data_IF_087204190222
#
_entry.id   IF_087204190222
#
_cell.length_a   1.000
_cell.length_b   1.000
_cell.length_c   1.000
_cell.angle_alpha   90.00
_cell.angle_beta   90.00
_cell.angle_gamma   90.00
#
_symmetry.space_group_name_H-M   'P 1'
#
loop_
_entity.id
_entity.type
_entity.pdbx_description
1 polymer ?
#
# COMPACT_ATOMS: atom_id res chain seq x y z
N UNK A 1 4.03 -14.25 23.20
CA UNK A 1 2.93 -12.74 22.88
C UNK A 1 3.06 -11.82 23.17
N UNK A 2 4.05 -11.05 22.75
CA UNK A 2 4.54 -9.43 22.55
C UNK A 2 3.29 -8.46 22.27
N UNK A 3 2.50 -7.26 23.11
CA UNK A 3 2.03 -6.40 22.15
C UNK A 3 2.81 -5.83 21.00
N UNK A 4 2.49 -5.55 20.21
CA UNK A 4 2.58 -4.55 19.11
C UNK A 4 2.67 -2.97 19.65
N UNK A 5 3.50 -2.05 19.95
CA UNK A 5 3.48 -1.22 20.36
C UNK A 5 2.27 -0.61 19.52
N UNK A 6 1.20 -0.23 20.51
CA UNK A 6 0.04 0.26 19.73
C UNK A 6 0.74 2.06 20.26
N UNK A 7 0.49 2.73 18.87
CA UNK A 7 0.88 4.31 19.21
C UNK A 7 0.39 5.09 19.64
N UNK A 8 0.73 5.65 20.74
CA UNK A 8 -0.46 6.53 21.88
C UNK A 8 -1.23 7.06 20.86
N UNK A 9 -2.86 7.33 21.05
CA UNK A 9 -3.60 7.30 20.05
C UNK A 9 -3.59 8.74 19.55
N UNK A 10 -3.18 10.15 20.36
CA UNK A 10 -2.85 10.89 19.80
C UNK A 10 -1.97 11.33 18.83
N UNK A 11 -0.87 10.39 18.79
CA UNK A 11 -0.22 9.66 17.45
C UNK A 11 -0.70 9.65 16.52
N UNK A 12 -1.61 8.39 16.74
CA UNK A 12 -2.55 7.81 15.27
C UNK A 12 -3.03 9.22 15.00
N UNK A 13 -3.83 10.15 15.79
CA UNK A 13 -4.59 11.04 15.05
C UNK A 13 -3.93 12.36 14.64
N UNK A 14 -2.40 12.85 15.29
CA UNK A 14 -2.27 13.31 14.64
C UNK A 14 -1.36 13.09 13.13
N UNK A 15 -1.49 11.76 12.77
CA UNK A 15 -0.85 11.23 11.44
C UNK A 15 -2.55 11.14 9.92
N UNK A 16 -2.99 10.86 10.57
CA UNK A 16 -4.24 11.13 10.54
C UNK A 16 -4.97 12.33 10.11
N UNK A 17 -4.64 13.71 10.73
CA UNK A 17 -4.96 15.12 10.30
C UNK A 17 -3.75 15.46 9.33
N UNK A 18 -2.66 14.95 9.20
CA UNK A 18 -1.56 15.38 8.46
C UNK A 18 -2.04 14.57 6.95
N UNK A 19 -1.91 13.68 6.42
CA UNK A 19 -2.35 12.88 5.86
C UNK A 19 -3.97 13.59 5.27
N UNK A 20 -4.41 13.92 5.90
CA UNK A 20 -6.12 14.46 5.46
C UNK A 20 -5.78 15.91 5.03
N UNK A 21 -4.94 16.77 5.51
CA UNK A 21 -3.86 17.80 5.28
C UNK A 21 -3.68 17.88 4.02
N UNK A 22 -2.64 16.54 3.56
CA UNK A 22 -1.86 16.54 2.97
C UNK A 22 -2.99 16.47 0.92
N UNK A 23 -3.66 15.57 1.69
CA UNK A 23 -4.85 14.72 0.03
C UNK A 23 -5.44 16.24 -0.19
N UNK A 24 -6.15 17.28 1.08
CA UNK A 24 -6.87 18.38 0.44
C UNK A 24 -5.83 19.39 -0.35
N UNK A 25 -4.36 19.68 0.49
CA UNK A 25 -3.56 20.22 -0.61
C UNK A 25 -3.29 20.20 -1.57
N UNK A 26 -3.12 18.64 -2.02
CA UNK A 26 -2.56 17.85 -3.42
C UNK A 26 -3.96 18.23 -3.98
N UNK A 27 -5.30 18.76 -3.53
CA UNK A 27 -6.66 18.82 -4.79
C UNK A 27 -6.40 20.31 -5.57
N UNK A 28 -5.49 20.91 -4.51
CA UNK A 28 -5.63 22.34 -5.11
C UNK A 28 -4.20 22.66 -6.04
N UNK A 29 -3.31 21.83 -5.63
CA UNK A 29 -1.75 22.16 -6.21
C UNK A 29 -1.48 20.71 -6.18
N UNK A 30 0.13 21.10 -7.14
CA UNK A 30 1.00 19.84 -7.25
C UNK A 30 1.64 19.51 -5.75
N UNK A 31 2.48 18.33 -5.15
CA UNK A 31 3.07 17.87 -3.85
C UNK A 31 4.28 18.68 -4.28
N UNK A 32 4.78 18.97 -5.00
CA UNK A 32 6.15 20.11 -4.97
C UNK A 32 5.79 21.66 -4.91
N UNK A 33 4.69 21.86 -4.83
CA UNK A 33 4.46 23.06 -4.41
C UNK A 33 3.80 23.25 -2.61
N UNK A 34 3.67 21.92 -2.08
CA UNK A 34 3.09 22.04 -0.96
C UNK A 34 4.32 22.38 -0.02
N UNK A 35 3.88 22.72 1.19
CA UNK A 35 5.04 22.98 2.15
C UNK A 35 4.80 22.70 3.47
N UNK A 36 5.96 22.36 4.34
CA UNK A 36 5.10 22.05 6.11
C UNK A 36 4.32 22.96 6.86
N UNK A 37 4.78 24.01 6.72
CA UNK A 37 3.93 25.35 6.78
C UNK A 37 2.15 25.42 6.39
N UNK A 38 2.25 24.97 5.08
CA UNK A 38 0.86 24.90 4.40
C UNK A 38 -0.02 23.63 5.43
N UNK A 39 0.67 22.39 5.41
CA UNK A 39 0.17 21.35 5.90
C UNK A 39 -0.24 21.40 7.44
N UNK A 40 0.92 22.17 8.40
CA UNK A 40 0.36 22.07 10.02
C UNK A 40 -0.58 22.77 10.05
N UNK A 41 -0.89 23.89 9.51
CA UNK A 41 -1.66 25.33 9.65
C UNK A 41 -3.24 24.50 9.10
N UNK A 42 -3.34 23.66 8.03
CA UNK A 42 -4.41 23.00 7.79
C UNK A 42 -4.54 22.16 8.62
N UNK A 43 -3.71 21.13 8.68
CA UNK A 43 -3.89 19.82 10.06
C UNK A 43 -3.94 20.44 11.33
N UNK A 44 -4.39 21.91 11.58
CA UNK A 44 -4.59 22.45 13.18
C UNK A 44 -3.04 21.68 13.45
N UNK A 45 -1.77 21.23 13.72
CA UNK A 45 -0.98 20.92 14.57
C UNK A 45 0.14 22.03 14.48
N UNK A 46 1.04 21.65 15.78
CA UNK A 46 2.04 22.76 15.55
C UNK A 46 3.26 22.05 14.43
N UNK A 47 4.66 22.67 14.13
CA UNK A 47 5.62 22.56 13.26
C UNK A 47 6.04 21.75 14.03
N UNK A 48 6.38 21.82 15.43
CA UNK A 48 7.20 21.07 16.04
C UNK A 48 6.71 19.24 16.29
N UNK A 49 5.43 19.10 16.02
CA UNK A 49 5.17 18.18 15.75
C UNK A 49 4.97 17.53 14.61
N UNK A 50 4.57 18.25 13.47
CA UNK A 50 5.19 17.53 11.73
C UNK A 50 6.45 17.04 12.23
N UNK A 51 7.68 17.53 12.68
CA UNK A 51 8.79 16.95 12.80
C UNK A 51 9.33 15.76 13.65
N UNK A 52 8.20 15.02 14.97
CA UNK A 52 8.40 14.24 15.13
C UNK A 52 7.87 13.18 14.77
N UNK A 53 7.32 13.27 13.49
CA UNK A 53 6.86 12.34 12.57
C UNK A 53 7.54 12.13 11.67
N UNK A 54 7.77 12.75 10.91
CA UNK A 54 8.27 13.01 9.30
C UNK A 54 8.77 13.90 9.29
N UNK A 55 10.30 13.78 7.86
CA UNK A 55 11.36 14.71 7.50
C UNK A 55 10.83 15.75 7.05
N UNK A 56 9.60 15.58 5.95
CA UNK A 56 9.67 16.28 4.79
C UNK A 56 8.40 15.96 4.52
N UNK A 57 7.56 16.62 3.42
CA UNK A 57 6.16 16.21 2.53
C UNK A 57 6.29 15.70 2.09
N UNK A 58 7.74 14.75 1.02
CA UNK A 58 7.82 14.27 0.44
C UNK A 58 7.48 12.79 1.49
N UNK A 59 8.05 12.45 2.73
CA UNK A 59 8.30 11.32 3.62
C UNK A 59 6.51 11.07 4.12
N UNK A 60 6.03 12.59 4.41
CA UNK A 60 4.55 12.51 4.88
C UNK A 60 3.78 12.06 3.52
N UNK A 61 4.10 11.94 2.62
CA UNK A 61 3.19 11.83 1.49
C UNK A 61 3.29 10.03 1.16
N UNK A 62 4.80 9.65 1.14
CA UNK A 62 4.90 8.28 0.85
C UNK A 62 4.40 7.34 2.16
N UNK A 63 3.90 8.08 3.59
CA UNK A 63 3.38 6.79 4.40
C UNK A 63 2.05 7.35 4.40
N UNK A 64 1.20 8.04 3.92
CA UNK A 64 -0.16 8.25 3.33
C UNK A 64 -0.44 7.25 2.29
N UNK A 65 0.30 7.16 1.45
CA UNK A 65 0.18 6.45 0.28
C UNK A 65 0.48 4.73 0.90
N UNK A 66 1.11 4.65 1.62
CA UNK A 66 1.68 3.25 1.98
C UNK A 66 0.06 2.67 2.85
N UNK A 67 -0.06 3.67 3.77
CA UNK A 67 -1.06 3.05 4.67
C UNK A 67 -2.28 2.76 4.31
N UNK A 68 -2.44 3.40 2.87
CA UNK A 68 -3.76 2.82 1.95
C UNK A 68 -3.39 1.46 1.61
N UNK A 69 -2.47 1.22 0.77
CA UNK A 69 -1.69 -0.04 0.48
C UNK A 69 -1.94 -1.30 1.83
N UNK A 70 -1.40 -0.71 3.51
CA UNK A 70 -1.84 -1.52 4.29
C UNK A 70 -2.72 -1.53 4.73
N UNK A 71 -3.86 -0.68 5.00
CA UNK A 71 -5.39 -1.09 4.89
C UNK A 71 -6.13 -2.12 4.12
N UNK A 72 -5.57 -2.36 2.48
CA UNK A 72 -6.24 -2.85 1.99
C UNK A 72 -5.73 -4.55 1.91
N UNK A 73 -4.44 -4.41 2.71
CA UNK A 73 -3.60 -5.63 2.67
C UNK A 73 -4.37 -6.23 4.00
N UNK A 74 -4.55 -5.59 5.08
CA UNK A 74 -5.33 -6.03 6.57
C UNK A 74 -6.83 -6.65 6.35
N UNK A 75 -7.64 -5.77 5.41
CA UNK A 75 -8.18 -5.95 4.86
C UNK A 75 -8.45 -7.04 3.75
N UNK A 76 -8.08 -7.31 3.28
CA UNK A 76 -7.69 -8.74 2.55
C UNK A 76 -7.37 -10.48 3.53
N UNK A 77 -6.23 -10.11 4.54
CA UNK A 77 -6.41 -11.03 5.27
C UNK A 77 -7.35 -11.65 6.13
N UNK A 78 -8.11 -10.36 6.75
CA UNK A 78 -9.31 -10.34 7.68
C UNK A 78 -10.50 -11.14 6.31
N UNK A 79 -10.29 -11.02 5.14
CA UNK A 79 -11.14 -11.88 4.25
C UNK A 79 -11.83 -13.19 3.93
N UNK A 80 -12.93 -13.45 4.49
CA UNK A 80 -12.94 -15.35 4.82
C UNK A 80 -13.76 -15.49 3.36
N UNK A 81 -13.99 -14.91 2.26
CA UNK A 81 -14.87 -15.74 1.15
C UNK A 81 -13.90 -16.62 0.71
N UNK A 82 -14.35 -17.78 -0.36
CA UNK A 82 -13.66 -18.39 -1.09
C UNK A 82 -13.12 -17.81 -2.48
N UNK A 83 -11.23 -17.92 -2.23
CA UNK A 83 -11.00 -18.00 -3.35
C UNK A 83 -11.75 -17.67 -5.10
N UNK A 84 -12.43 -17.34 -4.85
CA UNK A 84 -12.63 -16.98 -6.77
C UNK A 84 -11.79 -16.35 -7.65
N UNK A 85 -10.93 -16.95 -8.51
CA UNK A 85 -10.04 -16.29 -9.47
C UNK A 85 -11.05 -14.83 -10.47
N UNK A 86 -12.42 -15.30 -10.48
CA UNK A 86 -13.18 -14.15 -10.94
C UNK A 86 -13.60 -12.85 -10.56
N UNK A 87 -13.37 -13.16 -9.20
CA UNK A 87 -14.02 -12.21 -7.69
C UNK A 87 -13.15 -11.99 -7.28
N UNK A 88 -12.35 -10.48 -6.91
CA UNK A 88 -11.27 -10.17 -6.25
C UNK A 88 -12.17 -9.64 -5.27
N UNK A 89 -11.69 -9.86 -3.72
CA UNK A 89 -12.46 -9.20 -2.48
C UNK A 89 -12.26 -7.96 -2.52
N UNK A 90 -13.17 -7.37 -1.86
CA UNK A 90 -14.03 -6.15 -2.27
C UNK A 90 -13.05 -4.84 -1.71
N UNK A 91 -12.25 -5.01 -1.04
CA UNK A 91 -10.70 -4.33 -0.69
C UNK A 91 -9.79 -3.87 -1.32
N UNK A 92 -9.87 -4.85 -2.21
CA UNK A 92 -8.82 -4.94 -3.63
C UNK A 92 -9.56 -3.80 -4.75
N UNK A 93 -10.64 -4.10 -4.96
CA UNK A 93 -11.53 -3.56 -5.81
C UNK A 93 -11.29 -1.99 -5.34
N UNK A 94 -11.66 -1.91 -4.53
CA UNK A 94 -12.27 -0.30 -3.53
C UNK A 94 -10.97 0.10 -3.06
N UNK A 95 -9.71 -0.54 -3.04
CA UNK A 95 -8.14 -0.19 -3.13
C UNK A 95 -7.74 0.72 -4.77
N UNK A 96 -7.82 0.05 -6.06
CA UNK A 96 -7.61 0.30 -7.16
C UNK A 96 -8.84 1.49 -7.64
N UNK A 97 -10.03 1.34 -7.08
CA UNK A 97 -10.90 2.67 -7.38
C UNK A 97 -10.33 3.90 -6.40
N UNK A 98 -9.94 3.65 -5.47
CA UNK A 98 -9.50 5.11 -4.21
C UNK A 98 -8.44 5.23 -5.22
N UNK A 99 -7.44 4.53 -5.84
CA UNK A 99 -6.17 5.33 -6.57
C UNK A 99 -6.36 5.70 -7.78
N UNK A 100 -7.02 5.25 -8.69
CA UNK A 100 -7.63 5.97 -9.91
C UNK A 100 -7.92 7.14 -9.86
N UNK A 101 -8.64 7.77 -9.13
CA UNK A 101 -8.72 9.57 -8.59
C UNK A 101 -7.90 10.04 -8.26
N UNK A 102 -8.28 11.39 -8.92
CA UNK A 102 -7.44 12.31 -8.32
C UNK A 102 -7.81 12.72 -6.88
N UNK A 103 -7.09 13.12 -5.70
CA UNK A 103 -5.56 13.88 -5.76
C UNK A 103 -4.34 11.81 -5.28
N UNK A 104 -5.06 10.95 -5.26
CA UNK A 104 -4.02 9.64 -4.80
C UNK A 104 -3.39 9.80 -5.99
N UNK A 105 -4.09 9.40 -7.10
CA UNK A 105 -3.16 8.82 -8.35
C UNK A 105 -2.26 9.79 -8.96
N UNK A 106 -2.25 10.58 -8.76
CA UNK A 106 -1.36 11.84 -8.37
C UNK A 106 -0.23 11.73 -8.08
N UNK A 107 -0.34 11.71 -6.67
CA UNK A 107 0.72 10.65 -5.38
C UNK A 107 1.08 9.48 -5.83
N UNK A 108 0.46 8.95 -6.17
CA UNK A 108 1.03 7.68 -6.34
C UNK A 108 1.94 7.51 -7.60
N UNK A 109 1.80 8.41 -9.20
CA UNK A 109 2.23 8.51 -10.04
C UNK A 109 3.81 9.04 -9.90
N UNK A 110 3.63 10.44 -8.76
CA UNK A 110 4.95 10.61 -8.41
C UNK A 110 6.14 10.46 -7.18
N UNK A 111 5.67 9.46 -6.47
CA UNK A 111 5.80 8.87 -5.62
C UNK A 111 6.28 7.34 -5.92
N UNK A 112 5.74 6.63 -7.38
CA UNK A 112 6.13 5.11 -7.38
C UNK A 112 6.28 5.30 -9.15
N UNK A 113 7.70 4.98 -9.17
CA UNK A 113 8.59 5.06 -10.57
C UNK A 113 7.86 3.40 -11.25
N UNK A 114 7.71 3.65 -12.53
CA UNK A 114 7.58 2.61 -13.73
C UNK A 114 8.73 1.24 -13.20
N UNK A 115 7.36 0.04 -13.20
CA UNK A 115 8.31 -0.63 -12.64
C UNK A 115 8.86 -1.02 -11.50
N UNK A 116 7.73 -0.34 -10.39
CA UNK A 116 7.67 -0.01 -9.24
C UNK A 116 8.94 0.18 -8.03
N UNK A 117 9.92 1.27 -8.57
CA UNK A 117 10.85 1.72 -8.08
C UNK A 117 10.05 2.79 -7.18
N UNK A 118 11.60 3.89 -6.69
CA UNK A 118 10.75 5.36 -6.26
C UNK A 118 10.94 4.78 -4.73
N UNK A 119 10.76 6.41 -3.62
CA UNK A 119 10.36 5.97 -2.30
C UNK A 119 9.00 5.33 -1.80
N UNK A 120 7.93 5.13 -2.68
CA UNK A 120 7.22 4.77 -2.64
C UNK A 120 7.09 2.92 -2.88
N UNK A 121 7.42 2.56 -4.02
CA UNK A 121 8.44 1.31 -4.27
C UNK A 121 9.15 0.56 -3.40
N UNK A 122 10.09 1.30 -2.93
CA UNK A 122 10.77 0.56 -1.97
C UNK A 122 10.41 0.33 -0.67
N UNK A 123 9.35 0.76 -0.66
CA UNK A 123 8.69 1.22 1.01
C UNK A 123 7.68 -0.37 0.64
N UNK A 124 6.53 0.27 -0.36
CA UNK A 124 5.73 -0.83 -0.40
C UNK A 124 6.33 -2.21 -0.29
N UNK A 125 7.44 -2.53 -1.50
CA UNK A 125 8.11 -3.79 -1.62
C UNK A 125 8.87 -4.18 -0.19
N UNK A 126 9.53 -3.56 0.33
CA UNK A 126 9.72 -3.91 1.54
C UNK A 126 8.77 -4.48 2.80
N UNK A 127 7.87 -3.87 3.03
CA UNK A 127 6.60 -3.85 3.61
C UNK A 127 5.41 -5.03 3.65
N UNK A 128 5.58 -5.21 1.96
CA UNK A 128 4.39 -6.57 1.51
C UNK A 128 5.12 -7.61 1.70
N UNK A 129 6.20 -7.77 1.43
CA UNK A 129 7.69 -8.61 0.96
C UNK A 129 7.78 -8.96 3.33
N UNK A 130 7.93 -8.22 3.95
CA UNK A 130 8.40 -8.57 5.12
C UNK A 130 6.82 -9.46 5.88
N UNK A 131 5.32 -9.04 5.48
CA UNK A 131 4.58 -9.38 6.08
C UNK A 131 4.36 -10.88 4.90
N UNK A 132 4.14 -10.77 3.46
CA UNK A 132 4.11 -12.15 3.32
C UNK A 132 4.95 -13.36 3.39
N UNK A 133 6.38 -12.86 4.28
CA UNK A 133 7.10 -13.84 4.33
C UNK A 133 6.76 -14.40 6.36
N UNK A 134 6.54 -13.43 6.87
CA UNK A 134 5.97 -13.62 8.25
C UNK A 134 5.20 -14.54 8.17
N UNK A 135 4.16 -15.04 7.51
CA UNK A 135 2.87 -15.03 7.29
C UNK A 135 3.34 -16.93 6.61
N UNK A 136 4.00 -16.79 5.62
CA UNK A 136 4.51 -17.94 4.62
C UNK A 136 5.11 -18.70 5.46
N UNK A 137 5.92 -17.89 6.68
CA UNK A 137 6.94 -19.01 7.54
C UNK A 137 6.05 -19.62 8.49
N UNK A 138 5.54 -19.02 9.23
CA UNK A 138 4.22 -19.79 10.17
C UNK A 138 3.40 -20.18 9.64
N UNK A 139 3.13 -20.37 8.13
CA UNK A 139 2.39 -21.50 7.84
C UNK A 139 2.89 -22.83 7.59
N UNK A 140 4.11 -22.75 8.03
CA UNK A 140 5.42 -23.62 7.03
C UNK A 140 5.51 -23.92 5.44
N UNK A 141 5.32 -22.31 4.52
CA UNK A 141 5.23 -22.81 3.15
C UNK A 141 6.52 -23.35 2.36
N UNK A 142 6.55 -23.33 1.38
CA UNK A 142 7.50 -24.10 0.63
C UNK A 142 7.92 -23.15 -0.34
N UNK A 143 9.03 -22.28 -0.06
CA UNK A 143 10.26 -21.59 -0.46
C UNK A 143 9.66 -19.91 -0.11
N UNK A 144 9.56 -19.82 1.22
CA UNK A 144 9.10 -18.59 1.63
C UNK A 144 9.09 -16.98 0.99
N UNK A 145 10.27 -17.43 1.31
CA UNK A 145 11.75 -15.69 0.83
C UNK A 145 11.31 -15.33 -1.22
N UNK A 146 11.25 -16.72 -1.46
CA UNK A 146 10.96 -16.40 -3.55
C UNK A 146 9.56 -15.73 -3.26
N UNK A 147 8.83 -16.58 -2.62
CA UNK A 147 6.86 -16.16 -3.23
C UNK A 147 6.96 -14.99 -2.49
N UNK A 148 8.07 -14.24 -1.33
CA UNK A 148 7.21 -13.33 -0.48
C UNK A 148 7.34 -12.09 -1.25
N UNK A 149 9.12 -12.34 -2.10
CA UNK A 149 9.46 -11.38 -2.74
C UNK A 149 8.68 -11.44 -4.06
N UNK A 150 8.34 -12.35 -4.81
CA UNK A 150 7.35 -12.19 -5.78
C UNK A 150 6.34 -11.32 -6.18
N UNK A 151 4.97 -11.94 -4.63
CA UNK A 151 3.95 -10.92 -4.09
C UNK A 151 4.65 -9.37 -3.94
N UNK A 152 5.72 -9.41 -3.24
CA UNK A 152 5.88 -8.11 -3.51
C UNK A 152 6.20 -6.86 -4.49
N UNK A 153 6.91 -7.79 -5.32
CA UNK A 153 7.60 -7.42 -6.48
C UNK A 153 6.24 -7.29 -7.48
N UNK A 154 5.13 -7.93 -7.88
CA UNK A 154 4.18 -8.24 -8.73
C UNK A 154 3.28 -7.04 -8.44
N UNK A 155 3.22 -6.84 -7.51
CA UNK A 155 1.93 -5.87 -6.84
C UNK A 155 2.30 -4.83 -6.78
N UNK A 156 3.82 -3.98 -6.84
CA UNK A 156 4.31 -3.27 -6.65
C UNK A 156 4.26 -2.62 -8.07
N UNK A 157 4.95 -3.56 -9.50
CA UNK A 157 4.78 -3.43 -10.14
C UNK A 157 3.87 -2.90 -11.12
N UNK A 158 2.85 -4.03 -10.79
CA UNK A 158 1.56 -3.70 -11.47
C UNK A 158 0.66 -2.78 -11.17
N UNK A 159 0.72 -1.85 -10.04
CA UNK A 159 0.52 -0.77 -9.34
C UNK A 159 1.25 0.20 -10.18
N UNK A 160 2.62 0.24 -10.26
CA UNK A 160 3.25 1.30 -10.59
C UNK A 160 2.91 1.57 -12.46
N UNK A 161 3.01 0.32 -13.20
CA UNK A 161 2.70 0.71 -14.77
C UNK A 161 0.95 0.75 -14.86
N UNK A 162 0.25 0.56 -14.53
CA UNK A 162 -0.84 0.93 -14.33
C UNK A 162 -0.91 2.76 -14.05
N UNK A 163 -0.42 3.43 -12.97
CA UNK A 163 -0.93 4.08 -12.51
C UNK A 163 0.45 5.32 -13.22
N UNK A 164 1.38 4.92 -14.26
CA UNK A 164 1.73 5.12 -15.45
C UNK A 164 0.94 5.26 -16.74
N UNK A 165 -0.25 4.47 -16.99
CA UNK A 165 -0.98 4.10 -18.26
C UNK A 165 -0.08 2.73 -18.83
N UNK A 166 1.26 2.44 -18.50
CA UNK A 166 1.81 1.03 -19.19
C UNK A 166 1.04 -0.13 -19.34
N UNK A 167 0.29 0.07 -18.23
CA UNK A 167 -1.14 -1.15 -18.24
C UNK A 167 -2.21 0.19 -17.93
N UNK A 168 -3.50 -1.03 -19.58
CA UNK A 168 -4.49 0.30 -19.49
C UNK A 168 -5.82 -1.01 -18.96
N UNK A 169 -6.67 -0.43 -18.54
CA UNK A 169 -7.87 -1.15 -17.92
C UNK A 169 -8.38 0.02 -16.67
N UNK A 170 -9.75 -0.51 -17.01
CA UNK A 170 -10.56 0.34 -15.83
C UNK A 170 -10.18 -0.40 -14.25
N UNK A 171 -10.47 0.35 -13.46
CA UNK A 171 -10.06 0.02 -11.88
C UNK A 171 -10.27 -1.68 -11.06
N UNK A 172 -11.22 -1.94 -11.57
CA UNK A 172 -11.91 -3.06 -11.66
C UNK A 172 -11.22 -4.63 -11.97
N UNK A 173 -11.13 -4.32 -13.67
CA UNK A 173 -10.22 -5.20 -14.13
C UNK A 173 -8.61 -5.45 -13.94
N UNK A 174 -7.91 -4.39 -13.10
CA UNK A 174 -6.59 -4.30 -13.17
C UNK A 174 -6.80 -5.39 -11.71
N UNK A 175 -7.98 -4.73 -10.52
CA UNK A 175 -7.85 -5.32 -9.33
C UNK A 175 -8.10 -7.11 -9.60
N UNK A 176 -8.73 -7.56 -10.79
CA UNK A 176 -9.23 -9.04 -11.68
C UNK A 176 -8.28 -9.54 -11.56
N UNK A 177 -7.14 -8.92 -12.09
CA UNK A 177 -6.08 -9.64 -12.79
C UNK A 177 -4.61 -9.79 -11.58
N UNK A 178 -4.56 -8.76 -11.08
CA UNK A 178 -3.83 -8.79 -9.65
C UNK A 178 -4.41 -9.86 -8.81
N UNK A 179 -5.55 -10.12 -8.51
CA UNK A 179 -6.39 -10.97 -7.88
C UNK A 179 -5.65 -12.21 -7.98
N UNK A 180 -5.70 -12.46 -9.52
CA UNK A 180 -5.57 -13.90 -10.33
C UNK A 180 -3.75 -14.38 -9.77
N UNK A 181 -3.09 -13.52 -10.15
CA UNK A 181 -1.49 -13.38 -10.12
C UNK A 181 -1.66 -13.68 -8.37
N UNK A 182 -1.81 -12.86 -7.41
CA UNK A 182 -2.00 -13.32 -6.51
C UNK A 182 -2.40 -15.10 -5.35
N UNK A 183 -3.19 -15.26 -6.30
CA UNK A 183 -3.93 -16.62 -6.16
C UNK A 183 -2.71 -17.83 -6.61
N UNK A 184 -2.55 -17.76 -7.73
CA UNK A 184 -1.05 -17.99 -8.39
C UNK A 184 0.33 -18.27 -7.38
N UNK A 185 0.19 -17.26 -7.41
CA UNK A 185 1.67 -17.54 -6.73
C UNK A 185 1.29 -17.98 -5.15
N UNK A 186 0.19 -17.83 -4.10
CA UNK A 186 -0.72 -18.11 -2.63
C UNK A 186 -0.26 -20.09 -3.10
N UNK A 187 -1.23 -20.45 -4.17
CA UNK A 187 -0.98 -21.93 -4.60
C UNK A 187 0.14 -22.67 -4.66
N UNK A 188 1.35 -22.12 -5.37
CA UNK A 188 2.74 -22.63 -5.51
C UNK A 188 3.58 -22.69 -4.19
N UNK A 189 3.01 -21.74 -3.20
CA UNK A 189 3.80 -21.39 -1.62
C UNK A 189 2.75 -22.27 -0.72
N UNK A 190 1.78 -22.94 -0.71
CA UNK A 190 1.77 -23.69 0.01
C UNK A 190 2.48 -25.08 0.38
N UNK A 191 2.05 -25.40 1.45
CA UNK A 191 2.74 -27.14 1.52
C UNK A 191 2.20 -27.84 0.64
N UNK A 192 3.11 -28.92 0.52
CA UNK A 192 2.67 -29.93 -0.46
C UNK A 192 2.18 -30.89 0.70
N UNK A 193 0.99 -31.59 0.29
CA UNK A 193 0.11 -32.18 0.99
C UNK A 193 1.38 -33.65 2.00
N UNK A 194 1.16 -34.34 2.55
CA UNK A 194 1.86 -35.33 2.65
C UNK A 194 1.60 -36.35 1.82
N UNK A 195 2.46 -37.11 0.92
CA UNK A 195 2.27 -38.30 0.80
C UNK A 195 1.45 -38.27 -0.94
N UNK A 196 2.04 -37.46 -1.79
CA UNK A 196 2.25 -37.76 -3.03
C UNK A 196 3.67 -38.08 -3.92
#
# INVERSE_FOLDING_TARGET
MSPRPGGDPRTARTRERLHEALLAECAERPLREISVAMLVRRAGVARATFYLHYTDVPDLAVDACAETVRDAVEALHSWRGVPDPGAPPPALTAFFDGVAGAPRGDLYRVLLHPGGGGPLGDTLHRELRARSLAERTAAGGAAPELIASAVAATFTGVLADWVHGLLTGPPHAVATDVWRLLIVLHRHGAPRPPGS
#
